data_IF_485140695691
#
_entry.id   IF_485140695691
#
_cell.length_a   1.000
_cell.length_b   1.000
_cell.length_c   1.000
_cell.angle_alpha   90.00
_cell.angle_beta   90.00
_cell.angle_gamma   90.00
#
_symmetry.space_group_name_H-M   'P 1'
#
loop_
_entity.id
_entity.type
_entity.pdbx_description
1 polymer ?
#
# COMPACT_ATOMS: atom_id res chain seq x y z
N UNK A 1 13.18 18.63 -8.26
CA UNK A 1 12.21 17.74 -8.06
C UNK A 1 11.59 17.70 -6.50
N UNK A 2 12.33 17.53 -5.59
CA UNK A 2 11.55 17.28 -4.38
C UNK A 2 9.91 18.00 -4.12
N UNK A 3 10.12 18.96 -4.80
CA UNK A 3 9.09 19.60 -4.16
C UNK A 3 7.37 19.01 -5.26
N UNK A 4 7.84 18.89 -6.58
CA UNK A 4 7.06 18.27 -7.33
C UNK A 4 6.79 16.39 -6.79
N UNK A 5 7.64 15.90 -6.42
CA UNK A 5 7.87 14.92 -5.97
C UNK A 5 6.04 14.87 -4.97
N UNK A 6 6.78 15.73 -3.67
CA UNK A 6 5.50 15.99 -2.56
C UNK A 6 4.66 16.41 -3.62
N UNK A 7 4.19 17.56 -4.09
CA UNK A 7 3.06 17.66 -4.52
C UNK A 7 1.79 16.45 -5.01
N UNK A 8 2.89 16.00 -6.20
CA UNK A 8 2.19 14.35 -6.78
C UNK A 8 1.84 13.39 -5.71
N UNK A 9 2.30 13.14 -4.69
CA UNK A 9 2.15 12.32 -3.50
C UNK A 9 1.45 12.79 -2.85
N UNK A 10 1.19 14.00 -2.30
CA UNK A 10 -0.05 14.50 -1.59
C UNK A 10 -1.59 14.47 -2.92
N UNK A 11 -1.38 15.17 -3.36
CA UNK A 11 -2.41 14.85 -4.48
C UNK A 11 -3.00 13.28 -4.86
N UNK A 12 -2.63 12.37 -4.91
CA UNK A 12 -2.76 11.32 -5.10
C UNK A 12 -2.73 10.58 -3.57
N UNK A 13 -2.34 11.02 -2.51
CA UNK A 13 -3.15 10.63 -1.28
C UNK A 13 -4.26 10.93 -1.20
N UNK A 14 -4.47 12.26 -1.67
CA UNK A 14 -6.02 12.53 -1.25
C UNK A 14 -6.67 12.24 -2.47
N UNK A 15 -6.81 11.74 -3.64
CA UNK A 15 -7.60 10.87 -4.81
C UNK A 15 -7.80 9.73 -3.97
N UNK A 16 -6.72 8.88 -3.57
CA UNK A 16 -6.74 7.96 -2.85
C UNK A 16 -7.88 7.87 -1.60
N UNK A 17 -7.86 8.71 -0.96
CA UNK A 17 -8.59 9.23 -0.23
C UNK A 17 -10.21 9.38 -0.77
N UNK A 18 -10.68 10.21 -1.35
CA UNK A 18 -11.01 10.22 -2.41
C UNK A 18 -11.83 8.42 -3.09
N UNK A 19 -11.45 8.23 -3.69
CA UNK A 19 -11.52 6.70 -3.94
C UNK A 19 -12.18 5.93 -3.16
N UNK A 20 -11.50 5.80 -1.84
CA UNK A 20 -12.17 4.81 -0.92
C UNK A 20 -13.20 5.05 0.14
N UNK A 21 -13.31 6.90 0.39
CA UNK A 21 -14.73 7.74 0.41
C UNK A 21 -15.85 6.74 -0.36
N UNK A 22 -15.79 7.23 -1.80
CA UNK A 22 -16.53 6.67 -2.73
C UNK A 22 -17.32 4.82 -2.43
N UNK A 23 -15.66 4.02 -2.62
CA UNK A 23 -15.68 2.66 -2.41
C UNK A 23 -17.04 2.32 -0.82
N UNK A 24 -16.22 3.20 0.21
CA UNK A 24 -17.14 2.94 1.92
C UNK A 24 -18.79 3.76 1.12
N UNK A 25 -18.93 4.36 0.61
CA UNK A 25 -20.05 5.07 0.25
C UNK A 25 -21.00 4.09 -0.54
N UNK A 26 -20.83 2.69 -1.35
CA UNK A 26 -21.42 2.11 -2.35
C UNK A 26 -21.47 2.76 -3.69
N UNK A 27 -20.42 3.83 -3.86
CA UNK A 27 -20.81 4.44 -5.32
C UNK A 27 -19.97 3.18 -6.23
N UNK A 28 -21.69 3.40 -7.38
CA UNK A 28 -20.91 2.95 -8.50
C UNK A 28 -19.96 3.60 -9.53
N UNK A 29 -19.09 2.10 -9.47
CA UNK A 29 -17.64 2.75 -9.81
C UNK A 29 -16.51 3.11 -9.02
N UNK A 30 -16.97 3.11 -7.44
CA UNK A 30 -16.18 3.68 -6.46
C UNK A 30 -14.98 2.80 -6.41
N UNK A 31 -15.08 1.24 -6.68
CA UNK A 31 -13.73 0.53 -7.64
C UNK A 31 -12.92 1.13 -7.81
N UNK A 32 -13.62 1.50 -9.45
CA UNK A 32 -12.50 1.81 -10.65
C UNK A 32 -11.65 3.13 -9.95
N UNK A 33 -12.47 3.91 -9.32
CA UNK A 33 -11.64 5.31 -8.71
C UNK A 33 -10.74 4.46 -7.61
N UNK A 34 -10.83 3.76 -7.33
CA UNK A 34 -10.33 3.52 -5.93
C UNK A 34 -8.55 2.59 -6.65
N UNK A 35 -8.69 1.76 -7.74
CA UNK A 35 -7.76 1.15 -8.75
C UNK A 35 -7.10 2.25 -9.37
N UNK A 36 -7.38 3.06 -9.82
CA UNK A 36 -6.49 4.45 -10.76
C UNK A 36 -5.78 5.40 -9.66
N UNK A 37 -6.49 5.42 -8.15
CA UNK A 37 -6.30 6.14 -7.16
C UNK A 37 -4.58 6.09 -6.85
N UNK A 38 -4.82 4.56 -6.24
CA UNK A 38 -3.95 3.64 -5.67
C UNK A 38 -2.59 3.02 -6.79
N UNK A 39 -3.41 2.80 -7.81
CA UNK A 39 -2.01 2.16 -8.96
C UNK A 39 -1.31 3.51 -8.77
N UNK A 40 -2.00 4.54 -8.86
CA UNK A 40 -1.00 6.34 -9.28
C UNK A 40 -0.16 6.75 -8.18
N UNK A 41 -0.20 5.97 -7.02
CA UNK A 41 0.32 6.23 -6.06
C UNK A 41 1.78 5.26 -5.93
N UNK A 42 1.27 4.06 -6.57
CA UNK A 42 1.85 3.16 -6.22
C UNK A 42 3.16 2.83 -7.45
N UNK A 43 2.71 4.13 -8.95
CA UNK A 43 3.71 4.24 -9.92
C UNK A 43 4.74 5.50 -9.57
N UNK A 44 3.96 6.64 -8.41
CA UNK A 44 5.23 7.66 -8.19
C UNK A 44 5.52 7.24 -6.89
N UNK A 45 5.68 5.91 -6.23
CA UNK A 45 6.40 5.93 -5.38
C UNK A 45 7.36 5.11 -5.52
N UNK A 46 7.50 3.67 -6.92
CA UNK A 46 8.45 3.07 -7.46
C UNK A 46 8.90 4.06 -8.24
N UNK A 47 8.54 4.68 -9.12
CA UNK A 47 9.17 6.17 -10.08
C UNK A 47 9.94 7.03 -9.31
N UNK A 48 9.53 7.56 -8.03
CA UNK A 48 10.30 8.35 -7.30
C UNK A 48 11.70 7.83 -6.71
N UNK A 49 11.51 6.59 -6.02
CA UNK A 49 12.87 6.16 -5.53
C UNK A 49 13.93 6.27 -6.80
N UNK A 50 13.56 5.87 -7.76
CA UNK A 50 14.59 5.71 -9.61
C UNK A 50 15.11 7.86 -9.77
N UNK A 51 13.78 8.41 -9.36
CA UNK A 51 14.22 9.46 -9.63
C UNK A 51 14.86 10.47 -8.46
N UNK A 52 14.84 10.21 -7.51
CA UNK A 52 15.28 10.70 -6.23
C UNK A 52 16.67 10.22 -5.62
N UNK A 53 17.91 9.76 -6.79
CA UNK A 53 19.00 9.49 -7.14
C UNK A 53 19.81 10.95 -6.59
N UNK A 54 20.84 11.16 -6.46
CA UNK A 54 21.58 12.31 -5.70
C UNK A 54 21.75 13.33 -6.30
N UNK A 55 21.26 14.21 -5.82
CA UNK A 55 22.16 15.92 -6.65
C UNK A 55 23.13 15.60 -5.48
N UNK A 56 24.02 15.79 -5.81
CA UNK A 56 25.68 16.16 -4.70
C UNK A 56 25.14 16.99 -3.85
N UNK A 57 25.79 16.80 -2.56
CA UNK A 57 25.45 17.79 -1.58
C UNK A 57 26.32 18.13 -1.34
N UNK A 58 26.95 19.68 -2.23
CA UNK A 58 28.36 20.26 -1.96
C UNK A 58 28.01 21.09 -0.65
N UNK A 59 28.86 20.06 0.33
CA UNK A 59 29.26 20.22 1.51
C UNK A 59 30.60 20.64 1.38
N UNK A 60 31.32 21.95 1.89
CA UNK A 60 32.58 22.07 1.65
C UNK A 60 33.50 21.15 0.58
N UNK A 61 34.36 21.64 0.64
CA UNK A 61 35.69 20.98 -0.28
C UNK A 61 35.65 19.28 -0.99
N UNK A 62 34.47 18.71 -0.04
CA UNK A 62 34.52 17.34 -0.10
C UNK A 62 33.29 17.25 -0.66
N UNK A 63 33.93 16.35 -2.03
CA UNK A 63 32.41 15.79 -2.71
C UNK A 63 32.33 14.40 -2.15
N UNK A 64 31.50 13.93 -1.12
CA UNK A 64 31.38 12.82 -0.87
C UNK A 64 30.01 12.32 -1.95
N UNK A 65 30.54 11.37 -2.46
CA UNK A 65 29.91 10.63 -3.66
C UNK A 65 29.22 9.39 -2.68
N UNK A 66 27.84 10.06 -3.02
CA UNK A 66 26.53 9.16 -2.08
C UNK A 66 27.22 7.51 -2.49
N UNK A 67 27.74 6.96 -1.50
CA UNK A 67 27.92 5.09 -2.13
C UNK A 67 26.55 4.67 -2.55
N UNK A 68 27.26 3.64 -3.60
CA UNK A 68 26.18 2.70 -4.51
C UNK A 68 24.98 2.32 -3.55
N UNK A 69 25.62 1.62 -2.32
CA UNK A 69 24.62 1.16 -1.27
C UNK A 69 22.96 2.04 -1.05
N UNK A 70 23.41 3.56 -0.71
CA UNK A 70 22.98 3.96 -0.37
C UNK A 70 21.39 4.13 -1.57
N UNK A 71 21.95 4.48 -2.74
CA UNK A 71 21.47 4.23 -3.95
C UNK A 71 20.17 3.11 -4.17
N UNK A 72 21.14 2.25 -4.25
CA UNK A 72 19.97 0.43 -4.17
C UNK A 72 19.14 0.53 -3.17
N UNK A 73 19.85 0.89 -1.87
CA UNK A 73 18.24 1.01 -0.74
C UNK A 73 17.17 2.16 -0.94
N UNK A 74 17.31 3.15 -1.39
CA UNK A 74 16.51 3.96 -2.40
C UNK A 74 15.69 3.20 -2.92
N UNK A 75 16.12 2.54 -4.19
CA UNK A 75 15.01 1.60 -4.87
C UNK A 75 14.39 0.71 -4.11
N UNK A 76 15.12 0.01 -3.56
CA UNK A 76 14.03 -0.91 -2.82
C UNK A 76 13.25 -0.44 -1.75
N UNK A 77 13.88 0.61 -1.30
CA UNK A 77 12.22 1.24 -0.54
C UNK A 77 11.27 1.88 -1.24
N UNK A 78 11.19 2.35 -2.46
CA UNK A 78 10.50 2.49 -3.25
C UNK A 78 10.04 1.14 -4.35
N UNK A 79 10.03 -0.14 -4.07
CA UNK A 79 9.58 -0.60 -4.34
C UNK A 79 8.75 -1.96 -3.50
N UNK A 80 9.69 -1.62 -1.92
CA UNK A 80 8.80 -1.94 -0.64
C UNK A 80 7.12 -1.05 -0.30
N UNK A 81 7.58 0.10 -0.83
CA UNK A 81 6.46 1.01 -0.97
C UNK A 81 5.39 0.60 -1.49
N UNK A 82 5.79 0.47 -2.94
CA UNK A 82 4.93 0.11 -4.08
C UNK A 82 4.48 -0.56 -3.57
N UNK A 83 4.67 -1.91 -3.88
CA UNK A 83 4.39 -3.07 -3.25
C UNK A 83 3.20 -3.82 -2.06
N UNK A 84 3.47 -2.47 -1.10
CA UNK A 84 3.05 -2.32 0.10
C UNK A 84 1.37 -1.54 -0.90
N UNK A 85 1.20 -0.68 -0.90
CA UNK A 85 0.21 0.19 -1.72
C UNK A 85 -0.05 -0.83 -2.77
N UNK A 86 0.05 -1.66 -3.71
CA UNK A 86 -0.49 -2.27 -4.40
C UNK A 86 -1.45 -3.82 -3.81
N UNK A 87 -0.57 -4.00 -2.24
CA UNK A 87 -0.99 -4.68 -1.78
C UNK A 87 -2.41 -4.87 -0.66
N UNK A 88 -2.10 -3.24 -0.10
CA UNK A 88 -3.91 -2.82 0.71
C UNK A 88 -4.53 -2.47 -0.59
N UNK A 89 -4.45 -1.98 -2.10
CA UNK A 89 -5.22 -2.74 -3.05
C UNK A 89 -6.21 -3.46 -3.56
N UNK A 90 -4.92 -4.94 -3.79
CA UNK A 90 -5.61 -5.94 -3.47
C UNK A 90 -6.58 -6.55 -2.55
N UNK A 91 -5.96 -6.22 -1.24
CA UNK A 91 -7.25 -6.76 0.02
C UNK A 91 -8.61 -6.07 0.32
N UNK A 92 -8.72 -4.66 -0.41
CA UNK A 92 -9.51 -3.53 -0.67
C UNK A 92 -10.33 -4.69 -1.58
N UNK A 93 -10.03 -4.36 -2.59
CA UNK A 93 -10.85 -5.34 -3.80
C UNK A 93 -10.98 -6.98 -3.48
N UNK A 94 -10.85 -7.46 -2.61
CA UNK A 94 -10.80 -9.12 -1.91
C UNK A 94 -10.03 -10.01 -2.93
N UNK A 95 -8.85 -9.52 -4.02
CA UNK A 95 -8.14 -9.92 -5.06
C UNK A 95 -7.47 -10.88 -4.25
N UNK A 96 -7.05 -12.16 -4.70
CA UNK A 96 -6.11 -13.32 -4.13
C UNK A 96 -4.61 -12.95 -4.58
N UNK A 97 -4.40 -13.14 -3.54
CA UNK A 97 -2.84 -12.98 -3.04
C UNK A 97 -2.86 -11.80 -2.33
N UNK A 98 -3.70 -10.96 -1.94
CA UNK A 98 -3.72 -9.86 -0.68
C UNK A 98 -2.80 -9.90 -0.01
N UNK A 99 -2.77 -10.98 1.24
CA UNK A 99 -2.14 -11.40 1.97
C UNK A 99 -1.00 -11.83 1.85
N UNK A 100 -0.65 -12.12 0.71
CA UNK A 100 0.93 -12.76 0.36
C UNK A 100 1.48 -11.31 0.40
N UNK A 101 1.22 -10.78 -0.59
CA UNK A 101 1.51 -9.59 -1.00
C UNK A 101 2.13 -8.02 0.16
N UNK A 102 0.84 -8.39 1.23
CA UNK A 102 1.07 -7.28 2.13
C UNK A 102 2.05 -7.85 2.99
N UNK A 103 1.94 -9.09 3.59
CA UNK A 103 2.97 -9.74 4.38
C UNK A 103 4.56 -9.34 3.91
N UNK A 104 4.62 -9.55 2.58
CA UNK A 104 6.22 -9.56 1.97
C UNK A 104 6.41 -8.47 2.29
N UNK A 105 5.57 -7.30 1.68
CA UNK A 105 5.62 -5.62 1.89
C UNK A 105 5.96 -5.37 3.26
N UNK A 106 5.09 -5.90 4.47
CA UNK A 106 5.20 -5.38 5.63
C UNK A 106 7.06 -5.75 6.16
N UNK A 107 7.42 -7.17 6.01
CA UNK A 107 8.35 -7.73 6.09
C UNK A 107 9.82 -6.34 5.93
N UNK A 108 9.56 -6.45 4.43
CA UNK A 108 10.43 -5.81 3.74
C UNK A 108 10.45 -4.70 4.29
N UNK A 109 9.47 -3.93 4.72
CA UNK A 109 9.74 -2.38 5.37
C UNK A 109 9.88 -2.23 6.50
N UNK A 110 9.79 -3.32 7.81
CA UNK A 110 10.02 -3.77 8.91
C UNK A 110 11.67 -3.96 8.36
N UNK A 111 11.83 -4.37 7.74
CA UNK A 111 14.03 -4.56 7.61
C UNK A 111 14.35 -3.08 7.46
N UNK A 112 13.94 -2.00 6.50
CA UNK A 112 14.32 -1.19 5.88
C UNK A 112 14.14 -0.08 7.00
N UNK A 113 13.52 -0.43 8.27
CA UNK A 113 12.64 0.76 9.42
C UNK A 113 14.42 0.52 10.59
N UNK A 114 13.73 -1.41 10.36
CA UNK A 114 15.03 -1.51 11.72
C UNK A 114 16.86 -1.09 11.39
N UNK A 115 16.60 -1.21 10.14
CA UNK A 115 17.99 -0.91 9.30
C UNK A 115 18.48 0.58 9.43
N UNK A 116 17.48 1.60 9.25
CA UNK A 116 17.61 2.80 9.54
C UNK A 116 17.72 3.50 10.86
N UNK A 117 16.83 2.53 11.85
CA UNK A 117 17.53 2.99 13.30
C UNK A 117 18.50 2.36 13.62
N UNK A 118 19.23 1.23 13.36
CA UNK A 118 20.48 1.14 13.49
C UNK A 118 21.53 1.82 12.86
N UNK A 119 21.29 2.45 11.60
CA UNK A 119 21.88 3.36 11.11
C UNK A 119 21.84 4.77 11.59
N UNK A 120 20.98 5.42 12.23
CA UNK A 120 20.54 6.59 12.29
C UNK A 120 21.00 6.60 13.86
N UNK A 121 22.99 7.17 14.05
CA UNK A 121 23.68 7.64 15.02
C UNK A 121 22.88 9.00 15.34
N UNK A 122 22.49 9.70 15.14
CA UNK A 122 21.61 11.10 15.81
C UNK A 122 20.65 11.44 14.77
N UNK A 123 19.16 11.58 15.61
CA UNK A 123 18.29 11.69 14.56
C UNK A 123 18.37 13.46 14.37
N UNK A 124 19.26 13.76 14.10
CA UNK A 124 19.22 15.22 13.89
C UNK A 124 19.60 15.64 12.33
N UNK A 125 19.55 14.16 11.62
CA UNK A 125 19.70 14.44 10.16
C UNK A 125 18.44 14.95 9.29
N UNK A 126 17.54 15.55 9.14
CA UNK A 126 16.39 16.00 8.21
C UNK A 126 16.08 14.69 7.08
N UNK A 127 17.37 14.27 6.57
CA UNK A 127 16.40 13.16 5.19
C UNK A 127 16.56 11.81 5.78
N UNK A 128 16.99 11.56 7.36
CA UNK A 128 16.30 10.02 7.89
C UNK A 128 15.44 10.10 8.80
N UNK A 129 14.93 11.81 9.40
CA UNK A 129 13.25 11.29 9.30
C UNK A 129 12.55 11.38 8.33
N UNK A 130 12.49 12.22 7.15
CA UNK A 130 11.39 11.87 6.29
C UNK A 130 11.59 10.13 6.01
N UNK A 131 12.58 9.78 5.70
CA UNK A 131 12.22 8.75 5.46
C UNK A 131 11.53 7.49 5.97
N UNK A 132 12.13 7.84 7.99
CA UNK A 132 11.83 7.14 8.66
C UNK A 132 10.35 7.65 9.15
N UNK A 133 9.92 8.58 8.86
CA UNK A 133 8.63 9.19 9.52
C UNK A 133 7.64 8.18 8.31
N UNK A 134 8.11 8.48 6.83
CA UNK A 134 7.02 7.92 6.09
C UNK A 134 6.71 6.15 5.93
N UNK A 135 7.91 5.68 6.06
CA UNK A 135 7.97 4.38 6.51
C UNK A 135 7.41 4.16 7.75
N UNK A 136 7.35 4.53 8.78
CA UNK A 136 6.14 4.40 9.84
C UNK A 136 4.76 4.29 9.49
N UNK A 137 4.71 5.41 8.84
CA UNK A 137 3.39 5.47 8.12
C UNK A 137 2.60 4.83 7.57
N UNK A 138 3.93 4.64 6.62
CA UNK A 138 3.35 3.16 5.27
C UNK A 138 2.85 1.97 5.98
N UNK A 139 3.84 1.38 6.66
CA UNK A 139 4.06 0.30 7.93
C UNK A 139 2.97 0.03 8.91
N UNK A 140 2.60 1.03 9.66
CA UNK A 140 1.21 0.87 9.79
C UNK A 140 0.11 0.94 9.83
N UNK A 141 -0.02 2.02 8.63
CA UNK A 141 -1.50 1.34 7.55
C UNK A 141 -1.48 -0.21 7.22
N UNK A 142 -0.40 -0.46 6.61
CA UNK A 142 -0.03 -2.15 6.20
C UNK A 142 -0.39 -3.12 7.49
N UNK A 143 0.05 -3.07 8.53
CA UNK A 143 -0.25 -3.65 10.23
C UNK A 143 -1.73 -3.48 10.07
N UNK A 144 -2.57 -2.52 9.88
CA UNK A 144 -3.67 -1.92 10.53
C UNK A 144 -4.57 -2.48 9.64
N UNK A 145 -4.42 -2.37 8.14
CA UNK A 145 -5.33 -3.39 7.11
C UNK A 145 -4.62 -5.15 7.62
N UNK A 146 -3.77 -5.50 7.66
CA UNK A 146 -3.81 -6.80 7.35
C UNK A 146 -4.39 -7.43 9.01
N UNK A 147 -4.20 -6.60 10.04
CA UNK A 147 -5.46 -6.91 11.61
C UNK A 147 -6.67 -7.07 11.59
N UNK A 148 -7.36 -6.41 10.39
CA UNK A 148 -8.66 -6.76 9.61
C UNK A 148 -8.96 -7.42 9.01
N UNK A 149 -9.99 -8.31 9.35
CA UNK A 149 -10.17 -9.51 8.51
C UNK A 149 -11.00 -9.30 7.36
N UNK A 150 -10.69 -9.79 6.16
CA UNK A 150 -11.47 -9.77 5.11
C UNK A 150 -12.62 -9.75 5.08
N UNK A 151 -13.20 -10.50 5.95
CA UNK A 151 -14.65 -10.90 6.47
C UNK A 151 -15.63 -9.59 7.17
N UNK A 152 -14.80 -8.62 8.11
CA UNK A 152 -15.39 -7.51 8.41
C UNK A 152 -15.31 -6.36 7.22
N UNK A 153 -14.06 -6.18 6.68
CA UNK A 153 -14.08 -5.29 5.28
C UNK A 153 -15.13 -5.67 4.10
N UNK A 154 -15.54 -7.45 4.08
CA UNK A 154 -16.30 -7.34 3.31
C UNK A 154 -17.58 -6.84 3.91
N UNK A 155 -18.28 -7.29 4.69
CA UNK A 155 -19.10 -6.87 5.35
C UNK A 155 -19.84 -5.46 5.73
N UNK A 156 -18.59 -4.55 5.64
CA UNK A 156 -18.57 -3.21 5.64
C UNK A 156 -19.30 -2.29 4.02
N UNK A 157 -18.15 -3.57 3.08
CA UNK A 157 -18.36 -2.87 1.56
C UNK A 157 -19.59 -3.65 1.11
N UNK A 158 -20.09 -4.61 1.46
CA UNK A 158 -21.66 -5.05 0.94
C UNK A 158 -22.82 -5.14 2.10
N UNK A 159 -22.46 -4.01 3.03
CA UNK A 159 -23.74 -3.54 3.67
C UNK A 159 -25.35 -3.65 3.37
N UNK A 160 -25.11 -3.08 2.26
CA UNK A 160 -26.80 -3.29 1.49
C UNK A 160 -26.86 -4.55 0.74
N UNK A 161 -26.57 -5.31 0.85
CA UNK A 161 -26.79 -6.75 0.67
C UNK A 161 -26.32 -8.09 1.59
N UNK A 162 -26.73 -7.92 2.37
CA UNK A 162 -26.45 -8.91 3.25
C UNK A 162 -26.89 -10.73 2.78
N UNK A 163 -27.30 -10.84 1.94
CA UNK A 163 -27.19 -12.22 1.44
C UNK A 163 -26.28 -13.22 0.58
N UNK A 164 -24.95 -11.60 0.45
CA UNK A 164 -24.14 -11.68 -0.70
C UNK A 164 -22.88 -12.15 0.34
N UNK A 165 -23.22 -11.21 1.29
CA UNK A 165 -22.43 -11.20 2.66
C UNK A 165 -22.17 -12.59 3.09
N UNK A 166 -23.60 -13.24 3.42
CA UNK A 166 -23.39 -14.65 3.80
C UNK A 166 -23.07 -16.02 2.85
N UNK A 167 -23.49 -14.98 1.85
CA UNK A 167 -23.14 -16.26 0.61
C UNK A 167 -21.47 -16.74 0.77
N UNK A 168 -20.91 -15.17 1.17
CA UNK A 168 -19.78 -14.63 0.99
C UNK A 168 -18.83 -15.50 2.14
N UNK A 169 -19.22 -15.21 3.23
CA UNK A 169 -19.13 -16.17 4.30
C UNK A 169 -18.85 -17.27 4.37
N UNK A 170 -19.53 -17.93 4.72
CA UNK A 170 -20.21 -19.47 3.78
C UNK A 170 -19.57 -19.92 2.99
N UNK A 171 -18.86 -19.56 1.91
CA UNK A 171 -17.67 -19.93 0.94
C UNK A 171 -16.19 -19.83 1.50
N UNK A 172 -16.11 -18.75 2.26
CA UNK A 172 -14.46 -18.28 2.76
C UNK A 172 -14.42 -19.39 4.18
N UNK A 173 -15.57 -19.75 4.95
CA UNK A 173 -15.15 -20.53 5.89
C UNK A 173 -14.83 -21.95 5.50
N UNK A 174 -15.56 -22.36 4.46
CA UNK A 174 -15.20 -24.34 3.75
C UNK A 174 -15.31 -23.75 2.12
N UNK A 175 -13.61 -23.73 2.18
CA UNK A 175 -13.39 -23.26 0.70
C UNK A 175 -13.10 -24.92 -0.21
N UNK A 176 -12.93 -25.74 0.65
CA UNK A 176 -13.00 -27.39 0.29
C UNK A 176 -14.65 -27.57 -0.46
N UNK A 177 -15.73 -26.58 -0.24
CA UNK A 177 -17.11 -27.11 -0.16
C UNK A 177 -17.79 -26.55 -1.68
N UNK A 178 -17.46 -27.18 -3.10
CA UNK A 178 -17.71 -26.74 -4.43
C UNK A 178 -18.99 -26.34 -4.20
N UNK A 179 -19.91 -26.72 -3.67
CA UNK A 179 -21.43 -26.30 -3.57
C UNK A 179 -21.47 -25.13 -3.11
N UNK A 180 -20.85 -24.37 -2.45
CA UNK A 180 -20.68 -23.26 -1.68
C UNK A 180 -20.14 -22.30 -2.43
N UNK A 181 -19.01 -22.40 -3.14
CA UNK A 181 -18.57 -22.00 -4.53
C UNK A 181 -19.43 -21.33 -5.78
N UNK A 182 -20.25 -23.01 -6.03
CA UNK A 182 -20.99 -22.74 -7.26
C UNK A 182 -21.99 -21.76 -6.98
N UNK A 183 -23.15 -21.40 -5.45
CA UNK A 183 -24.12 -21.15 -4.80
C UNK A 183 -23.46 -19.56 -4.97
N UNK A 184 -21.66 -19.07 -4.90
CA UNK A 184 -22.19 -17.66 -4.90
C UNK A 184 -21.92 -17.01 -5.90
N UNK A 185 -21.30 -18.04 -7.05
CA UNK A 185 -20.73 -17.82 -8.41
C UNK A 185 -22.02 -17.48 -9.30
N UNK A 186 -23.10 -18.58 -8.91
CA UNK A 186 -24.66 -17.91 -9.28
C UNK A 186 -25.10 -17.04 -8.82
N UNK A 187 -25.28 -16.60 -7.73
CA UNK A 187 -26.16 -15.59 -7.49
C UNK A 187 -25.01 -14.13 -7.74
N UNK A 188 -23.65 -14.05 -7.83
CA UNK A 188 -23.32 -12.62 -8.55
C UNK A 188 -22.98 -12.72 -9.77
N UNK A 189 -23.98 -13.89 -10.71
CA UNK A 189 -24.36 -13.80 -11.55
C UNK A 189 -25.47 -13.35 -12.28
N UNK A 190 -26.33 -12.96 -11.17
CA UNK A 190 -27.95 -12.16 -11.10
C UNK A 190 -28.18 -10.99 -10.90
N UNK A 191 -26.50 -10.23 -10.43
CA UNK A 191 -26.86 -8.83 -10.41
C UNK A 191 -26.30 -8.28 -11.22
#
# INVERSE_FOLDING_TARGET
>A
MQKVFSFLEKSSVILAGIGLMFNLLLWKGGDFMLIISLTFLSVIYFFGSYFQRAMPVRHGQDITTTSATTALLKIFIGIAFSTMIVGLLFKLLFWKGSFVMLTASIVATACILLWALVTSKSLTKPSETAVFRRSGIILSLGIADLLISSSTIYGIFHRNDPQLVEKWTRMSQHPENAAYKADFDAYRRHQ
#
